data_IF_836268035371
#
_entry.id   IF_836268035371
#
_cell.length_a   1.000
_cell.length_b   1.000
_cell.length_c   1.000
_cell.angle_alpha   90.00
_cell.angle_beta   90.00
_cell.angle_gamma   90.00
#
_symmetry.space_group_name_H-M   'P 1'
#
loop_
_entity.id
_entity.type
_entity.pdbx_description
1 polymer ?
#
# COMPACT_ATOMS: atom_id res chain seq x y z
N UNK A 1 -3.21 -20.91 -16.98
CA UNK A 1 -2.25 -19.71 -17.04
C UNK A 1 -2.48 -18.64 -16.17
N UNK A 2 -3.45 -18.58 -16.11
CA UNK A 2 -4.03 -16.86 -15.45
C UNK A 2 -3.81 -16.25 -14.21
N UNK A 3 -3.37 -17.10 -12.99
CA UNK A 3 -3.59 -17.24 -11.54
C UNK A 3 -1.87 -16.57 -11.34
N UNK A 4 -0.50 -17.19 -12.27
CA UNK A 4 0.51 -16.26 -12.16
C UNK A 4 0.30 -14.78 -12.41
N UNK A 5 -0.03 -14.00 -13.86
CA UNK A 5 0.07 -12.96 -14.21
C UNK A 5 -0.61 -12.08 -13.00
N UNK A 6 -1.98 -12.25 -12.64
CA UNK A 6 -2.63 -11.59 -11.59
C UNK A 6 -2.25 -11.50 -10.38
N UNK A 7 -1.46 -12.10 -9.92
CA UNK A 7 -0.53 -12.61 -8.33
C UNK A 7 0.91 -11.65 -8.76
N UNK A 8 1.54 -11.82 -9.83
CA UNK A 8 2.86 -10.92 -10.29
C UNK A 8 2.06 -9.43 -9.98
N UNK A 9 0.97 -8.60 -10.73
CA UNK A 9 0.71 -7.27 -11.30
C UNK A 9 0.17 -6.89 -9.66
N UNK A 10 -0.37 -8.00 -8.59
CA UNK A 10 -0.16 -7.26 -7.54
C UNK A 10 0.58 -7.13 -6.11
N UNK A 11 1.76 -7.90 -6.48
CA UNK A 11 2.87 -8.20 -6.06
C UNK A 11 3.41 -6.42 -6.57
N UNK A 12 3.58 -6.36 -8.17
CA UNK A 12 4.08 -5.26 -8.30
C UNK A 12 3.51 -3.77 -8.06
N UNK A 13 2.13 -3.86 -7.73
CA UNK A 13 1.20 -2.92 -7.34
C UNK A 13 1.26 -2.24 -5.69
N UNK A 14 1.46 -3.46 -5.06
CA UNK A 14 2.05 -3.59 -4.13
C UNK A 14 3.36 -2.60 -3.41
N UNK A 15 4.31 -3.24 -4.18
CA UNK A 15 5.74 -2.59 -4.32
C UNK A 15 5.59 -0.77 -4.68
N UNK A 16 4.84 -0.88 -5.42
CA UNK A 16 4.64 0.92 -6.03
C UNK A 16 3.54 1.44 -5.20
N UNK A 17 3.06 0.84 -4.68
CA UNK A 17 1.89 1.53 -3.37
C UNK A 17 2.97 2.27 -2.22
N UNK A 18 4.04 0.95 -1.67
CA UNK A 18 4.91 1.29 -0.95
C UNK A 18 5.79 2.58 -1.74
N UNK A 19 6.19 2.64 -2.42
CA UNK A 19 7.01 3.98 -3.08
C UNK A 19 6.35 5.18 -3.15
N UNK A 20 5.16 5.29 -3.44
CA UNK A 20 3.75 6.21 -3.51
C UNK A 20 3.80 6.74 -2.08
N UNK A 21 3.88 5.70 -0.87
CA UNK A 21 3.58 5.88 0.32
C UNK A 21 4.91 6.59 1.23
N UNK A 22 5.96 5.93 0.78
CA UNK A 22 7.37 6.72 1.25
C UNK A 22 7.39 8.45 0.51
N UNK A 23 6.90 8.82 -0.82
CA UNK A 23 6.92 9.85 -1.84
C UNK A 23 5.73 10.69 -1.04
N UNK A 24 4.50 10.35 -0.44
CA UNK A 24 4.05 10.84 0.18
C UNK A 24 4.49 11.96 1.68
N UNK A 25 4.54 10.39 2.79
CA UNK A 25 5.59 10.79 3.95
C UNK A 25 6.35 11.63 3.91
N UNK A 26 7.52 11.93 2.53
CA UNK A 26 8.52 12.73 2.34
C UNK A 26 8.20 13.77 2.33
N UNK A 27 7.31 14.15 1.25
CA UNK A 27 6.11 15.77 1.09
C UNK A 27 5.82 16.54 2.31
N UNK A 28 5.35 15.22 3.29
CA UNK A 28 5.07 16.07 4.45
C UNK A 28 5.84 16.11 5.76
N UNK A 29 7.18 15.63 5.64
CA UNK A 29 8.40 16.14 6.14
C UNK A 29 8.64 14.49 7.27
N UNK A 30 7.73 13.78 6.89
CA UNK A 30 7.72 12.00 7.83
C UNK A 30 8.72 11.61 7.47
N UNK A 31 9.53 11.02 8.83
CA UNK A 31 10.45 9.71 8.60
C UNK A 31 9.83 8.49 8.67
N UNK A 32 9.72 7.46 7.57
CA UNK A 32 9.10 6.37 7.63
C UNK A 32 10.36 5.29 7.98
N UNK A 33 9.77 4.70 9.25
CA UNK A 33 10.35 3.45 9.78
C UNK A 33 10.49 2.10 9.17
N UNK A 34 8.96 2.13 8.80
CA UNK A 34 8.51 0.70 8.01
C UNK A 34 7.16 0.91 7.24
N UNK A 35 7.46 0.33 6.27
CA UNK A 35 5.46 0.54 5.63
C UNK A 35 5.94 -1.09 4.62
N UNK A 36 4.64 -2.17 5.43
CA UNK A 36 4.72 -3.13 5.10
C UNK A 36 3.34 -3.76 4.67
N UNK A 37 3.40 -4.85 3.80
CA UNK A 37 1.69 -5.41 3.39
C UNK A 37 1.95 -6.82 4.38
N UNK A 38 0.59 -7.28 5.33
CA UNK A 38 0.16 -7.89 5.63
C UNK A 38 1.48 -8.80 6.80
N UNK A 39 1.82 -7.95 7.50
CA UNK A 39 2.82 -7.67 8.35
C UNK A 39 3.60 -9.26 8.99
N UNK A 40 4.62 -9.16 8.03
CA UNK A 40 4.80 -10.62 8.31
C UNK A 40 4.78 -11.83 7.30
N UNK A 41 4.12 -11.71 6.17
CA UNK A 41 2.89 -12.60 5.52
C UNK A 41 3.52 -12.23 4.21
N UNK A 42 3.46 -13.04 2.90
CA UNK A 42 3.38 -13.22 1.42
C UNK A 42 2.12 -12.41 1.14
N UNK A 43 1.97 -11.76 0.12
CA UNK A 43 0.86 -11.10 -0.59
C UNK A 43 0.06 -12.32 -1.60
N UNK A 44 -0.27 -13.00 -0.34
CA UNK A 44 -0.84 -14.16 -1.33
C UNK A 44 -2.54 -13.94 -1.98
N UNK A 45 -3.23 -14.84 -2.64
CA UNK A 45 -4.70 -14.47 -3.24
C UNK A 45 -5.89 -14.80 -2.25
N UNK A 46 -6.31 -13.49 -2.16
CA UNK A 46 -7.36 -13.18 -0.73
C UNK A 46 -8.16 -11.87 -0.99
N UNK A 47 -8.72 -11.33 -0.11
CA UNK A 47 -9.96 -10.49 -0.28
C UNK A 47 -9.63 -9.06 0.11
N UNK A 48 -8.81 -8.92 0.88
CA UNK A 48 -8.03 -7.75 1.54
C UNK A 48 -6.94 -7.69 2.02
N UNK A 49 -5.85 -6.99 1.73
CA UNK A 49 -4.30 -6.78 2.22
C UNK A 49 -4.76 -5.48 3.10
N UNK A 50 -3.74 -5.72 4.20
CA UNK A 50 -3.36 -4.57 5.12
C UNK A 50 -1.75 -4.19 5.10
N UNK A 51 -2.12 -2.80 4.62
CA UNK A 51 -0.49 -2.53 4.60
C UNK A 51 -0.49 -1.62 6.14
N UNK A 52 0.64 -1.92 6.54
CA UNK A 52 1.24 -1.37 7.83
C UNK A 52 1.93 0.09 7.50
N UNK A 53 2.41 1.14 8.40
CA UNK A 53 3.40 1.86 7.93
C UNK A 53 3.79 2.41 9.69
N UNK A 54 4.57 2.90 9.81
CA UNK A 54 5.04 3.36 10.99
C UNK A 54 6.14 4.70 11.04
N UNK A 55 5.93 4.93 11.87
CA UNK A 55 6.74 6.34 11.81
C UNK A 55 7.05 6.98 13.25
N UNK A 56 8.01 6.99 13.95
CA UNK A 56 8.42 6.96 15.21
C UNK A 56 7.07 5.66 15.95
N UNK A 57 6.96 6.68 17.27
CA UNK A 57 6.00 5.92 18.02
C UNK A 57 4.37 5.58 17.22
N UNK A 58 4.52 6.28 16.30
CA UNK A 58 2.71 6.64 15.75
C UNK A 58 2.85 4.97 14.65
N UNK A 59 1.60 4.46 14.34
CA UNK A 59 1.40 3.63 13.87
C UNK A 59 0.17 3.63 12.46
N UNK A 60 -0.07 3.61 11.42
CA UNK A 60 -1.51 3.60 10.66
C UNK A 60 -1.49 2.26 9.85
N UNK A 61 -2.99 1.49 10.15
CA UNK A 61 -2.96 0.43 9.06
C UNK A 61 -4.16 1.07 8.15
N UNK A 62 -4.01 0.50 6.63
CA UNK A 62 -4.67 0.92 6.04
C UNK A 62 -5.50 -0.88 5.12
N UNK A 63 -6.60 -0.70 5.18
CA UNK A 63 -7.29 -2.29 4.19
C UNK A 63 -7.42 -1.83 2.53
N UNK A 64 -6.64 -2.89 2.12
CA UNK A 64 -6.65 -2.24 -0.01
C UNK A 64 -7.43 -3.82 0.08
N UNK A 65 -7.97 -3.91 -0.84
CA UNK A 65 -8.92 -4.73 -1.50
C UNK A 65 -8.02 -5.35 -2.98
N UNK A 66 -7.99 -6.44 -2.79
CA UNK A 66 -6.54 -7.65 -3.68
C UNK A 66 -6.59 -6.53 -5.14
N UNK A 67 -8.13 -6.09 -5.89
CA UNK A 67 -7.90 -5.97 -6.81
C UNK A 67 -7.50 -4.25 -7.12
N UNK A 68 -7.55 -3.35 -5.69
CA UNK A 68 -6.81 -2.58 -5.90
C UNK A 68 -5.14 -2.34 -6.13
N UNK A 69 -4.40 -3.28 -5.35
CA UNK A 69 -2.88 -3.97 -5.44
C UNK A 69 -3.20 -4.46 -7.14
N UNK A 70 -3.92 -5.10 -7.35
CA UNK A 70 -3.58 -5.51 -8.83
C UNK A 70 -3.97 -4.46 -10.24
N UNK A 71 -4.73 -3.57 -9.95
CA UNK A 71 -5.11 -2.08 -10.76
C UNK A 71 -4.02 -0.87 -10.47
N UNK A 72 -3.14 -1.05 -9.53
CA UNK A 72 -2.27 0.04 -9.41
C UNK A 72 -0.71 -0.54 -10.18
N UNK A 73 -0.38 1.07 -10.69
CA UNK A 73 -0.94 2.34 -11.33
C UNK A 73 -1.69 2.60 -12.41
N UNK A 74 -2.14 3.47 -12.14
CA UNK A 74 -2.83 4.02 -13.75
C UNK A 74 -4.14 3.39 -14.27
N UNK A 75 -4.62 2.98 -12.79
CA UNK A 75 -5.73 2.30 -13.63
C UNK A 75 -6.89 2.49 -12.39
N UNK A 76 -8.23 2.71 -12.88
CA UNK A 76 -9.74 2.80 -11.92
C UNK A 76 -9.60 2.90 -10.85
N UNK A 77 -8.70 2.40 -10.27
CA UNK A 77 -8.92 2.05 -8.39
C UNK A 77 -7.28 3.27 -8.11
N UNK A 78 -6.67 3.73 -9.04
CA UNK A 78 -5.47 4.33 -8.35
C UNK A 78 -5.90 5.75 -7.84
N UNK A 79 -6.63 5.91 -7.92
CA UNK A 79 -7.26 7.04 -6.97
C UNK A 79 -7.86 7.23 -5.87
N UNK A 80 -8.62 6.39 -5.56
CA UNK A 80 -9.15 5.68 -4.23
C UNK A 80 -7.61 5.18 -3.29
N UNK A 81 -6.90 4.70 -4.04
CA UNK A 81 -5.75 4.14 -3.32
C UNK A 81 -4.69 5.18 -2.75
N UNK A 82 -4.43 6.05 -3.82
CA UNK A 82 -3.63 7.35 -3.39
C UNK A 82 -4.27 8.00 -2.57
N UNK A 83 -6.03 8.48 -2.39
CA UNK A 83 -6.69 8.73 -1.40
C UNK A 83 -6.40 8.36 0.42
N UNK A 84 -6.21 6.71 0.05
CA UNK A 84 -6.11 6.50 1.45
C UNK A 84 -4.80 6.39 2.06
N UNK A 85 -4.28 6.24 0.99
CA UNK A 85 -2.29 5.87 1.33
C UNK A 85 -2.23 7.66 1.76
N UNK A 86 -2.90 8.82 1.55
CA UNK A 86 -2.73 10.07 1.77
C UNK A 86 -3.34 10.49 3.18
N UNK A 87 -4.94 9.32 3.50
CA UNK A 87 -5.26 9.83 4.55
C UNK A 87 -4.65 8.85 5.67
N UNK A 88 -3.90 7.61 5.51
CA UNK A 88 -2.96 6.92 6.36
C UNK A 88 -1.91 7.82 6.79
N UNK A 89 -0.68 8.62 5.98
CA UNK A 89 0.14 9.06 6.11
C UNK A 89 -0.27 10.63 7.09
N UNK A 90 -1.51 11.36 6.68
CA UNK A 90 -2.18 12.41 7.68
C UNK A 90 -2.29 12.39 9.07
N UNK A 91 -2.64 10.69 9.28
CA UNK A 91 -2.73 10.14 10.99
C UNK A 91 -1.53 10.52 11.03
N UNK A 92 -0.37 10.11 10.93
CA UNK A 92 1.13 9.85 11.32
C UNK A 92 1.47 11.10 11.78
N UNK A 93 1.60 12.58 11.16
CA UNK A 93 1.53 13.64 11.43
C UNK A 93 1.17 14.39 12.75
#
# INVERSE_FOLDING_TARGET
>A
MENNEYHSQRVQGAREIIGKAKNFAKEKGLSMDSCVWDEGQEIVERLMHTLTITSGTKLSRGKFPDKWLADYPGKADSEKTDALLMQMITGLV
#
